data_IF_149586228341
#
_entry.id   IF_149586228341
#
_cell.length_a   1.000
_cell.length_b   1.000
_cell.length_c   1.000
_cell.angle_alpha   90.00
_cell.angle_beta   90.00
_cell.angle_gamma   90.00
#
_symmetry.space_group_name_H-M   'P 1'
#
loop_
_entity.id
_entity.type
_entity.pdbx_description
1 polymer ?
#
# COMPACT_ATOMS: atom_id res chain seq x y z
N UNK A 1 43.99 -34.04 -40.64
CA UNK A 1 44.09 -32.49 -39.33
C UNK A 1 42.47 -31.78 -39.56
N UNK A 2 42.45 -31.30 -38.42
CA UNK A 2 41.01 -30.87 -37.98
C UNK A 2 39.34 -31.51 -38.79
N UNK A 3 39.07 -31.82 -37.58
CA UNK A 3 37.39 -31.96 -37.72
C UNK A 3 36.97 -30.85 -36.97
N UNK A 4 36.03 -30.05 -37.53
CA UNK A 4 35.41 -28.74 -37.04
C UNK A 4 34.02 -28.85 -36.46
N UNK A 5 34.03 -28.94 -35.32
CA UNK A 5 32.75 -29.30 -34.24
C UNK A 5 32.24 -27.92 -34.26
N UNK A 6 31.08 -27.29 -35.08
CA UNK A 6 30.68 -25.94 -34.06
C UNK A 6 29.41 -26.42 -33.60
N UNK A 7 29.79 -26.49 -32.04
CA UNK A 7 29.11 -26.23 -31.36
C UNK A 7 28.43 -25.29 -30.83
N UNK A 8 26.98 -25.22 -31.74
CA UNK A 8 26.11 -24.13 -31.29
C UNK A 8 25.33 -24.23 -29.79
N UNK A 9 26.05 -23.65 -29.79
CA UNK A 9 26.25 -22.97 -27.90
C UNK A 9 24.52 -22.39 -27.84
N UNK A 10 23.10 -23.08 -27.33
CA UNK A 10 22.60 -21.95 -27.23
C UNK A 10 22.43 -21.71 -25.81
N UNK A 11 22.57 -20.46 -26.08
CA UNK A 11 22.26 -19.60 -24.87
C UNK A 11 20.93 -19.12 -24.64
N UNK A 12 20.35 -19.35 -23.64
CA UNK A 12 19.66 -19.16 -22.85
C UNK A 12 19.57 -17.74 -22.92
N UNK A 13 19.24 -17.29 -23.53
CA UNK A 13 18.33 -15.61 -23.12
C UNK A 13 17.67 -15.82 -21.92
N UNK A 14 17.88 -15.64 -20.44
CA UNK A 14 17.22 -15.21 -20.05
C UNK A 14 16.80 -13.79 -19.95
N UNK A 15 15.35 -13.68 -20.84
CA UNK A 15 14.70 -12.46 -20.37
C UNK A 15 14.66 -12.63 -18.92
N UNK A 16 15.31 -11.93 -18.43
CA UNK A 16 14.67 -10.51 -16.90
C UNK A 16 13.80 -10.52 -17.06
N UNK A 17 12.20 -10.72 -17.11
CA UNK A 17 11.52 -9.68 -16.90
C UNK A 17 11.34 -8.54 -16.11
N UNK A 18 12.22 -7.56 -16.08
CA UNK A 18 11.74 -6.52 -15.38
C UNK A 18 10.72 -5.95 -15.18
N UNK A 19 10.11 -6.36 -14.47
CA UNK A 19 8.48 -6.08 -13.72
C UNK A 19 9.24 -4.78 -13.11
N UNK A 20 9.28 -4.01 -14.00
CA UNK A 20 8.98 -2.26 -13.38
C UNK A 20 8.05 -2.29 -13.08
N UNK A 21 7.43 -2.11 -11.79
CA UNK A 21 6.12 -1.87 -11.92
C UNK A 21 6.82 -0.75 -11.17
N UNK A 22 6.63 0.22 -11.88
CA UNK A 22 6.94 1.90 -11.67
C UNK A 22 5.30 2.39 -11.41
N UNK A 23 4.97 2.05 -9.95
CA UNK A 23 4.02 2.86 -9.12
C UNK A 23 4.51 4.31 -8.70
N UNK A 24 4.55 4.80 -9.83
CA UNK A 24 4.41 6.54 -9.78
C UNK A 24 3.08 6.82 -9.12
N UNK A 25 3.24 6.29 -7.91
CA UNK A 25 1.61 6.67 -7.23
C UNK A 25 1.97 8.57 -6.52
N UNK A 26 1.67 9.17 -7.15
CA UNK A 26 1.53 10.75 -6.63
C UNK A 26 0.71 10.76 -5.58
N UNK A 27 0.59 10.29 -4.17
CA UNK A 27 -0.45 10.27 -3.58
C UNK A 27 -0.10 10.72 -2.15
N UNK A 28 0.49 12.98 -2.42
CA UNK A 28 1.23 12.74 -1.18
C UNK A 28 0.68 12.72 0.64
N UNK A 29 -0.31 11.86 0.88
CA UNK A 29 -1.23 11.29 1.70
C UNK A 29 -1.09 10.09 1.82
N UNK A 30 -0.83 8.95 0.86
CA UNK A 30 -0.94 7.86 1.00
C UNK A 30 0.61 6.80 1.14
N UNK A 31 0.18 6.13 2.05
CA UNK A 31 1.33 4.87 2.69
C UNK A 31 1.41 3.58 2.52
N UNK A 32 2.00 2.76 1.97
CA UNK A 32 2.12 1.75 1.97
C UNK A 32 2.98 0.99 2.99
N UNK A 33 2.18 -0.04 3.47
CA UNK A 33 3.23 0.02 4.30
C UNK A 33 3.10 -2.11 4.71
N UNK A 34 4.67 -2.69 4.19
CA UNK A 34 4.21 -4.21 3.91
C UNK A 34 4.60 -4.31 5.75
N UNK A 35 4.30 -5.31 6.01
CA UNK A 35 3.96 -6.12 7.78
C UNK A 35 3.32 -7.00 7.28
N UNK A 36 3.92 -8.21 8.47
CA UNK A 36 3.57 -9.62 8.76
C UNK A 36 2.60 -9.56 10.38
N UNK A 37 3.23 -8.11 10.37
CA UNK A 37 3.10 -7.83 12.19
C UNK A 37 0.99 -8.29 12.22
N UNK A 38 0.82 -7.67 13.83
CA UNK A 38 -0.41 -7.41 14.30
C UNK A 38 -1.02 -6.40 13.60
N UNK A 39 -2.38 -6.42 12.87
CA UNK A 39 -2.89 -5.21 12.47
C UNK A 39 -2.93 -4.26 13.54
N UNK A 40 -3.03 -4.07 14.85
CA UNK A 40 -3.24 -2.75 15.67
C UNK A 40 -1.95 -1.94 15.31
N UNK A 41 -0.67 -2.72 15.46
CA UNK A 41 0.73 -2.47 15.88
C UNK A 41 0.70 -1.52 14.13
N UNK A 42 0.30 -2.16 12.94
CA UNK A 42 0.78 -1.48 11.64
C UNK A 42 -0.50 -0.29 11.36
N UNK A 43 -1.26 -0.27 12.02
CA UNK A 43 -2.14 1.01 12.42
C UNK A 43 -1.21 2.30 12.85
N UNK A 44 -1.12 1.60 14.51
CA UNK A 44 -0.56 2.70 15.45
C UNK A 44 0.56 2.93 14.31
N UNK A 45 1.54 2.27 14.03
CA UNK A 45 2.85 2.71 13.07
C UNK A 45 2.55 3.73 11.85
N UNK A 46 1.37 3.36 11.28
CA UNK A 46 0.59 3.98 10.13
C UNK A 46 0.13 5.64 11.21
N UNK A 47 -0.49 5.47 11.90
CA UNK A 47 -0.46 6.92 12.60
C UNK A 47 0.54 7.96 12.70
N UNK A 48 1.31 6.95 13.69
CA UNK A 48 2.95 7.09 14.20
C UNK A 48 3.33 8.06 12.59
N UNK A 49 3.44 7.95 11.61
CA UNK A 49 4.14 7.87 10.58
C UNK A 49 3.47 8.93 9.67
N UNK A 50 2.12 8.99 9.99
CA UNK A 50 1.00 10.23 9.11
C UNK A 50 0.41 11.27 9.67
N UNK A 51 1.33 11.12 11.61
CA UNK A 51 1.03 12.56 12.27
C UNK A 51 1.95 13.63 12.03
N UNK A 52 2.04 14.51 11.28
CA UNK A 52 2.42 15.74 10.67
C UNK A 52 1.48 16.94 10.89
N UNK A 53 2.26 18.22 10.71
CA UNK A 53 1.44 19.50 11.18
C UNK A 53 0.15 20.12 10.30
N UNK A 54 0.27 18.74 8.94
CA UNK A 54 -0.65 19.14 8.27
C UNK A 54 -2.08 17.85 8.67
N UNK A 55 -1.68 16.94 9.16
CA UNK A 55 -2.21 15.67 8.72
C UNK A 55 -2.38 14.61 10.49
N UNK A 56 -3.47 14.66 10.88
CA UNK A 56 -4.02 14.19 12.19
C UNK A 56 -3.61 12.61 12.58
N UNK A 57 -3.37 12.12 11.38
CA UNK A 57 -3.08 10.43 11.78
C UNK A 57 -3.79 9.90 10.20
N UNK A 58 -4.09 8.55 10.38
CA UNK A 58 -3.63 7.17 9.18
C UNK A 58 -5.27 6.93 9.24
N UNK A 59 -5.69 6.44 7.59
CA UNK A 59 -7.07 6.04 7.70
C UNK A 59 -6.48 4.52 7.27
N UNK A 60 -7.31 3.54 7.43
CA UNK A 60 -7.09 1.99 6.43
C UNK A 60 -7.83 1.93 5.79
N UNK A 61 -6.89 1.64 4.08
CA UNK A 61 -8.07 1.66 2.91
C UNK A 61 -7.87 0.38 2.51
N UNK A 62 -7.13 -0.66 2.65
CA UNK A 62 -7.15 -1.95 2.24
C UNK A 62 -5.84 -3.02 2.85
N UNK A 63 -5.79 -4.37 2.48
CA UNK A 63 -4.63 -5.14 2.79
C UNK A 63 -4.52 -6.26 1.55
N UNK A 64 -3.27 -6.42 0.70
CA UNK A 64 -3.73 -7.21 -0.01
C UNK A 64 -2.16 -8.36 0.18
N UNK A 65 -2.38 -9.26 0.81
CA UNK A 65 -0.88 -9.87 1.40
C UNK A 65 -0.91 -9.23 2.35
N UNK A 66 0.49 -8.85 2.65
CA UNK A 66 1.27 -8.28 3.52
C UNK A 66 1.57 -6.86 3.52
N UNK A 67 0.30 -6.01 2.41
CA UNK A 67 1.09 -4.71 1.96
C UNK A 67 -0.39 -4.08 2.26
N UNK A 68 -0.21 -3.28 3.40
CA UNK A 68 -1.51 -2.61 4.39
C UNK A 68 -1.15 -0.82 3.22
N UNK A 69 -2.56 -1.02 3.00
CA UNK A 69 -2.58 0.91 1.90
C UNK A 69 -3.17 1.76 3.11
N UNK A 70 -2.65 3.18 3.38
CA UNK A 70 -3.18 4.15 4.32
C UNK A 70 -3.86 5.04 3.43
N UNK A 71 -4.58 6.12 4.12
CA UNK A 71 -4.26 7.35 3.87
C UNK A 71 -4.55 8.51 4.94
N UNK A 72 -2.97 8.99 4.76
CA UNK A 72 -2.91 10.07 5.73
C UNK A 72 -4.19 11.13 5.79
N UNK A 73 -4.65 11.40 7.43
CA UNK A 73 -6.22 12.43 6.99
C UNK A 73 -5.66 13.29 7.41
N UNK A 74 -6.17 14.52 6.89
CA UNK A 74 -5.91 15.85 7.86
C UNK A 74 -7.31 16.31 8.72
N UNK A 75 -6.89 17.48 9.63
CA UNK A 75 -7.93 17.41 10.66
C UNK A 75 -9.59 18.10 9.63
N UNK A 76 -9.49 18.42 8.34
CA UNK A 76 -10.56 19.24 7.73
C UNK A 76 -11.17 17.84 6.92
N UNK A 77 -10.51 16.53 6.59
CA UNK A 77 -10.68 15.75 5.76
C UNK A 77 -11.46 14.13 6.65
N UNK A 78 -11.39 14.44 7.92
CA UNK A 78 -11.94 13.90 9.39
C UNK A 78 -13.94 13.78 8.29
N UNK A 79 -14.34 13.36 7.30
CA UNK A 79 -15.44 13.02 6.99
C UNK A 79 -16.28 12.91 8.48
N UNK A 80 -16.99 14.23 9.03
CA UNK A 80 -18.32 13.95 9.56
C UNK A 80 -18.93 12.85 9.17
N UNK A 81 -19.16 12.07 10.26
CA UNK A 81 -19.82 10.49 9.89
C UNK A 81 -21.41 11.33 9.60
N UNK A 82 -21.43 11.24 7.84
CA UNK A 82 -22.80 11.64 7.94
C UNK A 82 -23.88 10.41 8.38
N UNK A 83 -24.78 11.16 9.13
CA UNK A 83 -25.58 9.99 9.49
C UNK A 83 -26.70 9.49 8.09
N UNK A 84 -26.29 8.40 7.54
CA UNK A 84 -27.29 7.46 6.74
C UNK A 84 -28.80 7.91 6.65
N UNK A 85 -29.13 8.66 5.61
CA UNK A 85 -30.97 9.24 5.95
C UNK A 85 -31.55 8.13 5.91
N UNK A 86 -32.03 8.03 6.91
CA UNK A 86 -33.05 6.55 7.38
C UNK A 86 -32.30 6.24 8.84
N UNK A 87 -31.04 5.68 8.76
CA UNK A 87 -30.46 4.95 10.61
C UNK A 87 -30.79 6.27 11.54
N UNK A 88 -31.98 6.03 12.18
CA UNK A 88 -32.18 6.96 13.53
C UNK A 88 -30.63 6.33 14.35
N UNK A 89 -30.08 7.41 14.98
CA UNK A 89 -28.72 6.78 15.88
C UNK A 89 -29.97 6.51 17.41
N UNK A 90 -29.88 5.13 17.52
CA UNK A 90 -30.75 4.35 18.85
C UNK A 90 -29.92 4.58 19.67
N UNK A 91 -30.16 6.32 20.44
CA UNK A 91 -30.12 6.33 21.62
C UNK A 91 -30.48 5.74 22.55
N UNK A 92 -30.10 4.31 22.93
CA UNK A 92 -30.35 3.90 24.28
C UNK A 92 -29.85 4.69 25.27
N UNK A 93 -30.31 5.23 25.90
CA UNK A 93 -30.28 5.90 27.79
C UNK A 93 -31.49 5.56 28.37
#
# INVERSE_FOLDING_TARGET
MKRIILILAVVPLFLSACASTELTMSLGNMRLINSSGDPQQVMDFANKICKSDFYIGASFISKAGKDYRFKCVKADENEVLIPIPGLKPSNTK
#
